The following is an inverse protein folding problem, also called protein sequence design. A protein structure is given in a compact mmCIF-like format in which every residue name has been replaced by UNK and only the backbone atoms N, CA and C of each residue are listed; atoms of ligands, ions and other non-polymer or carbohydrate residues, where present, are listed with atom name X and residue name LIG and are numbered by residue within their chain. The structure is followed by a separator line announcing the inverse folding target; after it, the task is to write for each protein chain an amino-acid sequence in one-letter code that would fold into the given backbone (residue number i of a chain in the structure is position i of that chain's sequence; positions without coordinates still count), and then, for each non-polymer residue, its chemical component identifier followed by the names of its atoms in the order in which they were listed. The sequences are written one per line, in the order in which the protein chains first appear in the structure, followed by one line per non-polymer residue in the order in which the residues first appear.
data_IF_966275050489
#
_entry.id   IF_966275050489
#
_cell.length_a   1.000
_cell.length_b   1.000
_cell.length_c   1.000
_cell.angle_alpha   90.00
_cell.angle_beta   90.00
_cell.angle_gamma   90.00
#
_symmetry.space_group_name_H-M   'P 1'
#
loop_
_entity.id
_entity.type
_entity.pdbx_description
1 polymer ?
#
# COMPACT_ATOMS: atom_id res chain seq x y z
N UNK A 1 -3.34 81.35 26.40
CA UNK A 1 -3.56 81.66 24.84
C UNK A 1 -2.65 80.88 23.66
N UNK A 2 -2.84 79.19 23.56
CA UNK A 2 -1.97 79.10 22.10
C UNK A 2 -2.79 79.80 21.40
N UNK A 3 -1.72 80.31 20.33
CA UNK A 3 -1.86 81.95 19.59
C UNK A 3 -2.51 80.85 18.26
N UNK A 4 -3.64 81.44 17.48
CA UNK A 4 -3.86 80.44 16.14
C UNK A 4 -2.76 80.59 15.45
N UNK A 5 -1.32 80.91 15.04
CA UNK A 5 -0.30 80.67 14.72
C UNK A 5 0.24 79.50 14.79
N UNK A 6 0.05 79.10 15.90
CA UNK A 6 0.67 77.84 16.68
C UNK A 6 -0.16 76.32 16.35
N UNK A 7 -1.20 76.19 16.31
CA UNK A 7 -2.38 75.55 15.76
C UNK A 7 -2.06 75.23 13.56
N UNK A 8 -1.72 76.19 13.25
CA UNK A 8 -1.57 76.39 12.04
C UNK A 8 -0.43 75.78 11.84
N UNK A 9 0.83 76.25 12.44
CA UNK A 9 2.32 75.68 12.16
C UNK A 9 1.94 74.44 12.07
N UNK A 10 1.26 74.23 13.62
CA UNK A 10 1.58 72.14 13.77
C UNK A 10 0.42 71.36 12.52
N UNK A 11 -0.86 72.09 12.07
CA UNK A 11 -1.07 71.20 10.92
C UNK A 11 -0.89 71.55 10.11
N UNK A 12 -0.02 72.27 9.71
CA UNK A 12 0.66 72.35 8.28
C UNK A 12 2.29 71.79 8.35
N UNK A 13 2.51 71.04 9.55
CA UNK A 13 3.73 70.44 9.40
C UNK A 13 3.27 68.84 9.47
N UNK A 14 1.87 68.66 10.33
CA UNK A 14 1.72 67.10 9.73
C UNK A 14 1.19 67.12 8.25
N UNK A 15 0.62 68.21 7.40
CA UNK A 15 0.38 67.42 6.51
C UNK A 15 1.72 67.79 5.29
N UNK A 16 3.26 68.37 5.73
CA UNK A 16 3.73 68.30 5.27
C UNK A 16 4.32 67.27 5.50
N UNK A 17 4.65 66.70 6.57
CA UNK A 17 5.42 65.29 6.97
C UNK A 17 4.64 63.97 6.19
N UNK A 18 3.30 64.66 6.16
CA UNK A 18 1.92 63.10 5.67
C UNK A 18 2.64 62.77 3.62
N UNK A 19 2.97 64.68 3.02
CA UNK A 19 2.81 64.46 1.93
C UNK A 19 4.45 64.44 1.49
N UNK A 20 5.38 64.33 2.44
CA UNK A 20 6.87 63.88 2.08
C UNK A 20 6.85 62.12 2.32
N UNK A 21 5.85 61.79 3.38
CA UNK A 21 6.17 60.57 3.27
C UNK A 21 5.20 59.81 2.47
N UNK A 22 4.09 60.50 1.57
CA UNK A 22 3.80 59.65 0.52
C UNK A 22 4.75 59.96 -0.66
N UNK A 23 5.36 60.87 -0.79
CA UNK A 23 6.15 61.23 -2.52
C UNK A 23 7.16 59.99 -2.06
N UNK A 24 8.06 60.06 -0.79
CA UNK A 24 8.99 58.95 -0.86
C UNK A 24 8.23 57.91 -0.70
N UNK A 25 6.84 56.95 -0.01
CA UNK A 25 6.63 56.06 -0.08
C UNK A 25 6.29 55.58 -1.66
N UNK A 26 5.78 56.52 -2.10
CA UNK A 26 5.57 56.26 -3.66
C UNK A 26 6.17 56.33 -4.62
N UNK A 27 7.60 57.29 -4.46
CA UNK A 27 9.01 57.79 -5.75
C UNK A 27 9.80 56.66 -5.76
N UNK A 28 10.68 56.81 -5.10
CA UNK A 28 11.97 55.49 -5.12
C UNK A 28 11.81 54.32 -5.03
N UNK A 29 11.03 53.93 -3.74
CA UNK A 29 10.52 52.57 -3.26
C UNK A 29 10.10 51.85 -3.58
N UNK A 30 9.01 52.73 -4.62
CA UNK A 30 8.11 51.70 -4.93
C UNK A 30 8.99 50.88 -6.86
N UNK A 31 9.36 51.78 -7.23
CA UNK A 31 10.45 51.52 -8.29
C UNK A 31 11.13 50.48 -8.26
N UNK A 32 12.40 50.27 -7.29
CA UNK A 32 13.24 49.62 -6.77
C UNK A 32 12.32 48.09 -6.25
N UNK A 33 11.60 48.39 -5.48
CA UNK A 33 10.94 46.84 -4.91
C UNK A 33 10.07 46.27 -5.98
N UNK A 34 9.30 46.98 -6.44
CA UNK A 34 8.23 46.92 -7.68
C UNK A 34 9.43 46.08 -8.78
N UNK A 35 9.86 46.45 -9.52
CA UNK A 35 11.32 45.95 -10.36
C UNK A 35 11.95 45.02 -9.79
N UNK A 36 12.33 44.50 -8.45
CA UNK A 36 12.91 43.89 -7.55
C UNK A 36 11.79 41.95 -7.75
N UNK A 37 10.30 42.63 -6.89
CA UNK A 37 9.46 41.96 -6.83
C UNK A 37 9.46 41.47 -8.72
N UNK A 38 9.09 41.87 -9.46
CA UNK A 38 8.38 41.30 -10.93
C UNK A 38 9.79 40.81 -11.81
N UNK A 39 10.99 41.29 -11.25
CA UNK A 39 11.95 40.47 -11.80
C UNK A 39 11.44 38.69 -10.89
N UNK A 40 11.65 38.52 -9.50
CA UNK A 40 11.78 37.50 -8.93
C UNK A 40 10.53 36.76 -9.12
N UNK A 41 9.09 37.37 -9.71
CA UNK A 41 8.28 36.74 -10.14
C UNK A 41 8.20 35.89 -11.84
N UNK A 42 9.35 36.95 -12.83
CA UNK A 42 9.36 36.29 -13.86
C UNK A 42 10.47 35.43 -13.66
N UNK A 43 12.16 35.51 -12.93
CA UNK A 43 12.19 34.13 -12.49
C UNK A 43 11.77 33.12 -12.00
N UNK A 44 10.61 33.04 -11.31
CA UNK A 44 10.02 31.99 -10.80
C UNK A 44 8.87 31.41 -11.64
N UNK A 45 8.90 32.24 -12.67
CA UNK A 45 7.88 31.66 -13.37
C UNK A 45 8.73 30.84 -14.86
N UNK A 46 10.29 31.53 -15.19
CA UNK A 46 11.18 30.51 -15.76
C UNK A 46 11.34 28.71 -15.19
N UNK A 47 12.13 29.55 -14.00
CA UNK A 47 12.28 28.24 -13.22
C UNK A 47 10.96 27.14 -13.03
N UNK A 48 9.74 28.12 -12.96
CA UNK A 48 8.82 26.77 -13.06
C UNK A 48 8.42 25.90 -14.42
N UNK A 49 8.42 26.94 -15.70
CA UNK A 49 8.66 26.40 -16.60
C UNK A 49 9.57 25.21 -16.81
N UNK A 50 10.90 25.56 -16.89
CA UNK A 50 12.10 24.56 -16.71
C UNK A 50 11.58 23.27 -15.96
N UNK A 51 11.67 23.21 -14.45
CA UNK A 51 11.07 22.58 -13.53
C UNK A 51 9.98 21.48 -14.06
N UNK A 52 9.00 22.41 -14.91
CA UNK A 52 8.31 21.44 -15.69
C UNK A 52 8.60 20.44 -16.52
N UNK A 53 9.71 21.18 -17.84
CA UNK A 53 9.89 20.74 -18.60
C UNK A 53 11.15 19.35 -18.42
N UNK A 54 11.34 19.71 -17.50
CA UNK A 54 12.56 18.58 -16.56
C UNK A 54 11.86 17.26 -15.81
N UNK A 55 10.34 17.65 -15.39
CA UNK A 55 9.47 16.79 -15.18
C UNK A 55 9.14 15.82 -16.44
N UNK A 56 8.54 16.85 -16.98
CA UNK A 56 7.77 16.08 -18.35
C UNK A 56 9.24 14.95 -19.18
N UNK A 57 10.33 15.43 -19.17
CA UNK A 57 11.65 14.36 -19.75
C UNK A 57 12.13 12.83 -18.79
N UNK A 58 11.71 13.40 -17.58
CA UNK A 58 12.17 12.35 -16.58
C UNK A 58 10.93 11.51 -16.99
N UNK A 59 9.68 11.60 -16.40
CA UNK A 59 8.42 11.10 -16.54
C UNK A 59 8.47 9.96 -18.09
N UNK A 60 8.92 10.79 -19.19
CA UNK A 60 9.03 9.59 -20.24
C UNK A 60 10.37 8.97 -20.55
N UNK A 61 11.34 9.25 -20.03
CA UNK A 61 12.43 8.53 -19.72
C UNK A 61 12.14 7.14 -18.91
N UNK A 62 11.32 7.68 -17.75
CA UNK A 62 10.68 5.95 -17.14
C UNK A 62 9.87 5.48 -17.64
N UNK A 63 9.00 5.96 -18.21
CA UNK A 63 7.78 5.38 -19.24
C UNK A 63 8.65 4.00 -20.20
N UNK A 64 9.54 4.90 -20.69
CA UNK A 64 10.54 4.36 -21.78
C UNK A 64 11.38 2.90 -20.91
N UNK A 65 11.70 3.12 -19.78
CA UNK A 65 12.61 1.94 -18.81
C UNK A 65 11.71 1.09 -18.49
N UNK A 66 10.29 1.49 -17.81
CA UNK A 66 9.03 0.69 -17.62
C UNK A 66 8.68 -0.35 -18.63
N UNK A 67 8.75 0.10 -20.14
CA UNK A 67 8.44 -0.56 -21.50
C UNK A 67 9.81 -1.28 -21.73
N UNK A 68 10.70 -1.00 -21.47
CA UNK A 68 11.74 -2.11 -21.76
C UNK A 68 11.81 -3.35 -20.83
N UNK A 69 11.44 -2.52 -18.92
CA UNK A 69 11.43 -3.52 -18.24
C UNK A 69 9.96 -4.75 -18.30
N UNK A 70 8.77 -3.79 -18.70
CA UNK A 70 8.14 -5.41 -19.20
C UNK A 70 8.22 -5.65 -20.08
N UNK A 71 9.20 -5.65 -21.79
CA UNK A 71 9.10 -6.52 -22.43
C UNK A 71 10.47 -7.35 -22.01
N UNK A 72 11.08 -7.26 -21.33
CA UNK A 72 12.38 -8.64 -20.51
C UNK A 72 11.95 -9.07 -19.52
N UNK A 73 11.03 -8.83 -18.51
CA UNK A 73 10.15 -9.50 -17.16
C UNK A 73 9.59 -10.72 -17.41
N UNK A 74 9.02 -11.15 -19.07
CA UNK A 74 8.27 -12.18 -18.58
C UNK A 74 9.78 -13.49 -18.95
N UNK A 75 11.25 -13.24 -19.29
CA UNK A 75 12.23 -14.05 -19.46
C UNK A 75 12.65 -13.93 -18.39
N UNK A 76 12.90 -12.98 -17.35
CA UNK A 76 13.44 -12.85 -16.28
C UNK A 76 12.57 -13.69 -15.10
N UNK A 77 11.65 -13.47 -15.14
CA UNK A 77 10.48 -14.48 -13.97
C UNK A 77 10.20 -15.81 -14.53
N UNK A 78 10.62 -16.35 -15.81
CA UNK A 78 10.12 -17.49 -15.81
C UNK A 78 11.06 -18.79 -15.51
N UNK A 79 9.86 -19.61 -15.03
CA UNK A 79 10.53 -20.78 -14.05
C UNK A 79 10.88 -20.33 -12.52
N UNK A 80 10.79 -19.09 -12.40
CA UNK A 80 11.03 -18.66 -10.63
C UNK A 80 10.15 -18.98 -9.80
N UNK A 81 8.49 -19.49 -10.05
CA UNK A 81 7.65 -20.21 -9.34
C UNK A 81 6.91 -21.28 -10.31
N UNK A 82 8.05 -21.90 -11.02
CA UNK A 82 7.55 -23.54 -11.24
C UNK A 82 6.67 -24.29 -10.63
N UNK A 83 5.42 -24.70 -10.81
CA UNK A 83 4.50 -25.58 -9.93
C UNK A 83 4.27 -25.26 -8.62
N UNK A 84 4.63 -23.72 -8.35
CA UNK A 84 3.93 -22.95 -7.09
C UNK A 84 2.53 -22.81 -7.13
N UNK A 85 1.72 -22.99 -6.04
CA UNK A 85 0.33 -22.41 -5.83
C UNK A 85 0.45 -21.18 -5.27
N UNK A 86 -0.75 -19.66 -5.55
CA UNK A 86 -0.53 -18.62 -4.56
C UNK A 86 -1.64 -18.98 -4.44
N UNK A 87 -2.24 -17.84 -3.45
CA UNK A 87 -3.74 -17.61 -3.26
C UNK A 87 -2.78 -15.86 -3.12
N UNK A 88 -4.00 -15.33 -4.08
CA UNK A 88 -4.46 -13.78 -3.93
C UNK A 88 -5.41 -13.58 -3.03
N UNK A 89 -4.92 -12.68 -2.09
CA UNK A 89 -5.84 -11.62 -1.00
C UNK A 89 -5.95 -10.33 -1.27
N UNK A 90 -7.17 -9.58 -1.29
CA UNK A 90 -7.50 -8.51 -2.20
C UNK A 90 -7.66 -7.61 -0.77
N UNK A 91 -7.38 -6.96 -0.38
CA UNK A 91 -7.74 -5.89 1.00
C UNK A 91 -8.88 -4.70 0.46
N UNK A 92 -9.68 -4.04 1.36
CA UNK A 92 -10.01 -3.10 0.66
C UNK A 92 -9.05 -1.78 0.76
N UNK A 93 -9.55 -1.23 -0.78
CA UNK A 93 -8.96 0.23 -1.20
C UNK A 93 -7.24 -0.50 -1.60
N UNK A 94 -7.39 -2.14 -2.18
CA UNK A 94 -6.45 -2.09 -2.49
C UNK A 94 -6.54 -2.15 -4.53
N UNK A 95 -6.14 -1.69 -5.09
CA UNK A 95 -5.74 -1.42 -6.76
C UNK A 95 -5.79 -2.90 -7.60
N UNK A 96 -7.34 -2.68 -7.88
CA UNK A 96 -7.80 -3.56 -9.05
C UNK A 96 -6.91 -4.33 -9.64
N UNK A 97 -6.07 -2.80 -10.79
CA UNK A 97 -5.09 -3.13 -11.88
C UNK A 97 -3.50 -3.90 -11.06
N UNK A 98 -3.67 -3.40 -10.00
CA UNK A 98 -2.36 -4.09 -9.47
C UNK A 98 -2.88 -5.66 -8.95
N UNK A 99 -3.49 -6.21 -8.70
CA UNK A 99 -3.96 -7.16 -8.01
C UNK A 99 -3.86 -8.27 -9.55
N UNK A 100 -4.81 -7.45 -10.96
CA UNK A 100 -4.28 -8.32 -12.14
C UNK A 100 -3.07 -8.66 -12.59
N UNK A 101 -1.99 -7.02 -12.08
CA UNK A 101 -0.75 -7.84 -13.11
C UNK A 101 -0.07 -8.37 -11.63
N UNK A 102 -0.34 -8.31 -11.06
CA UNK A 102 0.20 -9.42 -10.09
C UNK A 102 0.06 -11.43 -10.48
N UNK A 103 -1.47 -11.22 -10.78
CA UNK A 103 -1.66 -12.77 -11.24
C UNK A 103 -0.96 -12.67 -12.36
N UNK A 104 -0.80 -12.06 -13.27
CA UNK A 104 -0.27 -12.26 -14.45
C UNK A 104 2.02 -12.18 -14.16
N UNK A 105 1.80 -11.71 -13.13
CA UNK A 105 3.04 -11.89 -12.70
C UNK A 105 3.53 -13.31 -12.17
N UNK A 106 3.01 -13.78 -11.47
CA UNK A 106 2.61 -15.62 -10.79
C UNK A 106 2.63 -16.40 -12.24
N UNK A 107 1.75 -16.25 -12.92
CA UNK A 107 1.42 -16.86 -13.98
C UNK A 107 2.59 -17.02 -15.11
N UNK A 108 3.48 -15.86 -15.18
CA UNK A 108 4.58 -16.07 -16.28
C UNK A 108 5.85 -16.39 -15.62
N UNK A 109 5.96 -16.39 -14.17
CA UNK A 109 6.62 -16.88 -13.46
C UNK A 109 6.90 -18.56 -13.74
N UNK A 110 5.43 -19.11 -13.81
CA UNK A 110 5.63 -20.20 -14.01
C UNK A 110 4.61 -20.64 -12.70
N UNK A 111 4.44 -19.73 -12.11
CA UNK A 111 3.28 -20.17 -10.65
C UNK A 111 2.01 -20.49 -11.48
N UNK A 112 0.96 -20.27 -10.71
CA UNK A 112 -0.80 -20.32 -10.64
C UNK A 112 -0.83 -19.63 -9.45
N UNK A 113 -2.63 -18.84 -9.73
CA UNK A 113 -3.36 -18.30 -8.84
C UNK A 113 -4.30 -18.89 -8.58
N UNK A 114 -4.32 -19.91 -7.57
CA UNK A 114 -5.31 -20.79 -6.87
C UNK A 114 -6.81 -19.78 -6.63
N UNK A 115 -6.72 -18.96 -6.74
CA UNK A 115 -7.89 -18.35 -5.77
C UNK A 115 -7.76 -16.79 -5.73
N UNK A 116 -8.70 -16.06 -6.07
CA UNK A 116 -8.69 -14.52 -5.53
C UNK A 116 -9.75 -13.97 -4.58
N UNK A 117 -9.10 -13.51 -3.44
CA UNK A 117 -10.29 -13.36 -2.27
C UNK A 117 -10.34 -11.91 -2.16
N UNK A 118 -11.38 -11.15 -2.38
CA UNK A 118 -11.13 -10.40 -1.88
C UNK A 118 -12.12 -10.01 -0.29
N UNK A 119 -10.93 -9.27 0.68
CA UNK A 119 -11.85 -9.41 1.79
C UNK A 119 -12.69 -8.06 1.88
N UNK A 120 -14.23 -7.96 2.76
CA UNK A 120 -14.79 -7.13 3.10
C UNK A 120 -14.39 -6.08 4.60
N UNK A 121 -14.10 -5.27 4.48
CA UNK A 121 -14.17 -3.89 5.35
C UNK A 121 -15.11 -4.75 7.14
N UNK A 122 -16.23 -5.38 6.87
CA UNK A 122 -16.93 -6.43 7.62
C UNK A 122 -15.54 -6.88 8.16
N UNK A 123 -14.70 -7.46 7.34
CA UNK A 123 -13.28 -8.32 7.95
C UNK A 123 -12.95 -7.93 9.61
N UNK A 124 -12.63 -6.50 9.32
CA UNK A 124 -11.81 -6.22 10.62
C UNK A 124 -12.77 -4.74 11.16
N UNK A 125 -13.91 -5.15 11.15
CA UNK A 125 -15.31 -4.47 11.66
C UNK A 125 -14.51 -4.41 13.36
N UNK A 126 -14.91 -3.05 14.17
CA UNK A 126 -14.89 -3.41 15.64
C UNK A 126 -16.34 -2.85 16.14
N UNK A 127 -16.75 -2.40 14.99
CA UNK A 127 -18.61 -2.46 15.56
C UNK A 127 -19.19 -3.14 16.42
N UNK A 128 -19.45 -3.52 17.62
CA UNK A 128 -19.96 -4.83 18.24
C UNK A 128 -20.76 -5.89 17.63
N UNK A 129 -22.00 -5.73 17.15
CA UNK A 129 -22.89 -5.85 16.69
C UNK A 129 -22.32 -6.52 15.32
N UNK A 130 -21.87 -5.61 14.32
CA UNK A 130 -21.33 -6.48 13.06
C UNK A 130 -20.03 -7.90 13.15
N UNK A 131 -19.03 -7.34 14.20
CA UNK A 131 -18.10 -7.88 14.88
C UNK A 131 -18.49 -9.37 15.37
N UNK A 132 -19.56 -9.82 16.18
CA UNK A 132 -20.03 -10.62 16.92
C UNK A 132 -20.91 -11.78 15.72
N UNK A 133 -21.47 -10.60 14.51
CA UNK A 133 -22.00 -11.82 13.45
C UNK A 133 -20.96 -12.31 12.61
N UNK A 134 -20.01 -11.56 12.39
CA UNK A 134 -18.71 -12.30 11.60
C UNK A 134 -17.93 -13.18 12.57
N UNK A 135 -17.88 -13.15 13.99
CA UNK A 135 -17.00 -14.01 14.30
C UNK A 135 -18.14 -15.42 14.76
N UNK A 136 -19.48 -15.09 14.68
CA UNK A 136 -21.04 -16.27 14.73
C UNK A 136 -20.57 -17.39 13.94
N UNK A 137 -20.41 -16.51 12.62
CA UNK A 137 -20.12 -16.98 11.32
C UNK A 137 -18.74 -17.73 10.95
N UNK A 138 -17.64 -17.07 11.44
CA UNK A 138 -16.36 -17.56 11.36
C UNK A 138 -16.32 -18.88 12.58
N UNK A 139 -17.02 -18.80 13.20
CA UNK A 139 -16.94 -20.14 14.27
C UNK A 139 -17.86 -21.25 13.58
N UNK A 140 -18.99 -21.11 12.90
CA UNK A 140 -19.72 -21.92 12.54
C UNK A 140 -18.91 -22.58 11.37
N UNK A 141 -18.09 -21.73 10.46
CA UNK A 141 -17.54 -21.94 9.49
C UNK A 141 -16.27 -23.19 9.34
N UNK A 142 -15.86 -22.71 10.57
CA UNK A 142 -14.59 -23.74 10.92
C UNK A 142 -14.87 -24.59 11.79
N UNK A 143 -16.10 -25.22 12.44
CA UNK A 143 -16.66 -26.49 12.87
C UNK A 143 -17.01 -27.00 11.86
N UNK A 144 -17.66 -27.02 10.42
CA UNK A 144 -18.22 -27.07 9.65
C UNK A 144 -17.17 -27.92 8.89
N UNK A 145 -15.97 -26.94 8.97
CA UNK A 145 -14.76 -27.21 7.87
C UNK A 145 -13.71 -28.40 9.06
N UNK A 146 -14.13 -28.30 10.15
CA UNK A 146 -13.18 -28.98 11.17
C UNK A 146 -11.62 -28.48 11.16
N UNK A 147 -11.81 -26.89 11.19
CA UNK A 147 -10.62 -26.18 12.01
C UNK A 147 -10.35 -25.52 12.83
N UNK A 148 -8.96 -26.03 13.44
CA UNK A 148 -9.20 -25.72 14.79
C UNK A 148 -8.57 -24.18 15.02
N UNK A 149 -9.33 -23.26 15.57
CA UNK A 149 -8.92 -21.63 15.60
C UNK A 149 -7.95 -21.77 16.71
N UNK A 150 -8.05 -22.39 17.59
CA UNK A 150 -7.10 -22.45 19.02
C UNK A 150 -5.81 -22.72 18.92
N UNK A 151 -5.23 -23.55 17.04
CA UNK A 151 -3.96 -23.58 17.16
C UNK A 151 -3.16 -22.54 16.10
N UNK A 152 -3.73 -21.26 16.17
CA UNK A 152 -3.37 -20.29 15.20
C UNK A 152 -2.00 -19.22 16.24
N UNK A 153 -1.92 -19.51 17.09
CA UNK A 153 -0.91 -19.03 18.81
C UNK A 153 -1.69 -17.84 18.64
N UNK A 154 -1.38 -16.39 18.31
CA UNK A 154 -1.55 -15.03 18.67
C UNK A 154 -2.15 -14.50 17.56
N UNK A 155 -2.38 -15.12 15.99
CA UNK A 155 -3.58 -14.74 15.11
C UNK A 155 -4.82 -15.09 15.90
N UNK A 156 -5.46 -14.12 14.91
CA UNK A 156 -6.97 -13.97 15.02
C UNK A 156 -7.82 -14.75 14.80
N UNK A 157 -9.39 -15.41 15.23
CA UNK A 157 -9.96 -16.62 14.56
C UNK A 157 -10.52 -16.70 13.17
N UNK A 158 -10.57 -15.63 12.87
CA UNK A 158 -11.15 -15.24 11.75
C UNK A 158 -10.06 -15.01 10.83
N UNK A 159 -8.59 -14.69 11.11
CA UNK A 159 -7.24 -15.01 10.37
C UNK A 159 -6.67 -15.97 10.03
N UNK A 160 -6.92 -16.86 11.17
CA UNK A 160 -6.67 -18.23 10.96
C UNK A 160 -7.32 -19.32 10.43
N UNK A 161 -8.69 -18.93 10.58
CA UNK A 161 -9.80 -19.51 9.83
C UNK A 161 -9.26 -19.20 8.12
N UNK A 162 -9.13 -18.25 7.77
CA UNK A 162 -8.95 -17.52 6.52
C UNK A 162 -7.74 -18.19 5.93
N UNK A 163 -6.49 -18.18 6.26
CA UNK A 163 -5.17 -18.59 6.11
C UNK A 163 -5.41 -20.02 6.15
N UNK A 164 -5.98 -20.84 6.94
CA UNK A 164 -6.04 -22.24 6.57
C UNK A 164 -7.10 -22.99 5.93
N UNK A 165 -8.14 -22.27 5.14
CA UNK A 165 -8.80 -22.72 3.98
C UNK A 165 -7.50 -22.22 2.98
N UNK A 166 -7.35 -21.08 3.01
CA UNK A 166 -6.69 -20.53 1.61
C UNK A 166 -4.97 -21.21 1.38
N UNK A 167 -4.69 -21.57 2.29
CA UNK A 167 -3.23 -22.12 2.27
C UNK A 167 -2.86 -23.31 2.83
N UNK A 168 -2.11 -23.82 2.51
CA UNK A 168 -1.01 -25.12 3.22
C UNK A 168 0.46 -25.05 3.77
N UNK A 169 1.13 -25.31 4.16
CA UNK A 169 2.32 -25.28 4.31
C UNK A 169 2.52 -26.86 4.03
N UNK A 170 4.11 -27.32 3.56
CA UNK A 170 4.08 -28.43 2.98
C UNK A 170 3.25 -29.49 3.97
N UNK A 171 2.92 -30.72 2.96
CA UNK A 171 2.00 -31.92 4.05
C UNK A 171 2.11 -32.14 4.99
N UNK A 172 3.31 -32.16 5.56
CA UNK A 172 3.32 -33.15 7.11
C UNK A 172 3.28 -31.29 7.79
N UNK A 173 2.15 -31.94 8.50
CA UNK A 173 1.80 -30.69 9.44
C UNK A 173 0.98 -29.48 8.79
N UNK A 174 0.28 -30.02 7.99
CA UNK A 174 -1.12 -29.13 7.51
C UNK A 174 -2.09 -29.73 8.37
N UNK A 175 -2.75 -28.28 9.03
CA UNK A 175 -3.85 -28.08 9.62
C UNK A 175 -5.10 -27.74 9.18
N UNK A 176 -4.97 -27.24 7.96
CA UNK A 176 -6.62 -27.00 7.06
C UNK A 176 -7.17 -28.31 6.43
N UNK A 177 -8.53 -28.07 6.01
CA UNK A 177 -9.49 -29.14 5.65
C UNK A 177 -8.93 -29.73 4.34
N UNK A 178 -9.19 -30.24 3.52
CA UNK A 178 -9.04 -31.35 2.13
C UNK A 178 -9.75 -29.75 1.22
N UNK A 179 -8.85 -29.48 -0.27
CA UNK A 179 -9.76 -28.34 -0.81
C UNK A 179 -10.77 -28.26 -1.42
N UNK A 180 -11.78 -29.57 -1.12
CA UNK A 180 -13.17 -29.44 -1.77
C UNK A 180 -14.08 -28.82 -0.56
N UNK A 181 -13.98 -29.16 1.37
CA UNK A 181 -14.24 -28.86 2.39
C UNK A 181 -13.67 -27.16 2.22
N UNK A 182 -12.69 -26.93 2.06
CA UNK A 182 -12.49 -25.52 2.13
C UNK A 182 -12.96 -24.68 1.03
N UNK A 183 -13.33 -25.13 -0.59
CA UNK A 183 -14.01 -24.56 -1.28
C UNK A 183 -15.30 -24.60 -0.42
N UNK A 184 -15.84 -24.74 -0.04
CA UNK A 184 -17.48 -25.14 0.44
C UNK A 184 -17.34 -23.55 2.05
N UNK A 185 -16.31 -23.98 2.44
CA UNK A 185 -16.24 -22.87 3.63
C UNK A 185 -16.29 -21.63 3.27
N UNK A 186 -15.19 -21.53 2.30
CA UNK A 186 -14.89 -19.90 1.43
C UNK A 186 -16.33 -19.81 0.61
N UNK A 187 -16.87 -20.30 0.24
CA UNK A 187 -18.42 -20.30 0.03
C UNK A 187 -18.71 -19.24 0.40
N UNK A 188 -19.08 -19.81 2.11
CA UNK A 188 -20.06 -20.06 2.88
C UNK A 188 -19.75 -18.37 3.74
N UNK A 189 -18.82 -18.19 3.76
CA UNK A 189 -17.86 -16.76 4.13
C UNK A 189 -18.36 -15.50 3.24
N UNK A 190 -18.07 -16.36 1.88
CA UNK A 190 -18.41 -15.15 0.72
C UNK A 190 -19.95 -15.20 0.86
N UNK A 191 -21.29 -15.83 1.15
CA UNK A 191 -22.41 -16.22 1.12
C UNK A 191 -22.57 -15.36 2.29
N UNK A 192 -22.00 -14.86 3.36
CA UNK A 192 -21.75 -14.37 5.10
C UNK A 192 -21.73 -12.91 4.41
N UNK A 193 -21.04 -12.78 3.33
CA UNK A 193 -20.92 -11.09 3.17
C UNK A 193 -19.94 -10.76 3.38
N UNK A 194 -18.47 -11.62 4.35
CA UNK A 194 -17.42 -10.97 4.64
C UNK A 194 -15.99 -10.88 4.06
N UNK A 195 -16.43 -11.54 2.84
CA UNK A 195 -15.47 -11.02 1.74
C UNK A 195 -16.40 -11.59 0.27
N UNK A 196 -15.43 -11.83 -0.66
CA UNK A 196 -15.71 -12.49 -1.89
C UNK A 196 -14.95 -13.63 -2.22
N UNK A 197 -15.19 -14.45 -2.64
CA UNK A 197 -14.34 -15.38 -2.99
C UNK A 197 -14.28 -16.75 -4.99
N UNK A 198 -13.22 -15.60 -5.92
CA UNK A 198 -13.49 -16.51 -6.91
C UNK A 198 -12.46 -17.44 -7.40
N UNK A 199 -12.52 -18.63 -7.97
CA UNK A 199 -11.58 -19.52 -8.55
C UNK A 199 -11.63 -20.46 -9.22
N UNK A 200 -11.76 -20.94 -10.45
CA UNK A 200 -12.02 -21.23 -11.72
C UNK A 200 -11.68 -23.15 -10.84
N UNK A 201 -10.28 -22.93 -10.28
CA UNK A 201 -10.29 -24.41 -9.76
C UNK A 201 -9.24 -24.24 -8.94
N UNK A 202 -10.23 -24.70 -7.73
CA UNK A 202 -9.71 -24.12 -6.32
C UNK A 202 -8.97 -25.66 -6.11
N UNK A 203 -7.70 -24.68 -5.62
CA UNK A 203 -6.85 -25.71 -4.15
C UNK A 203 -6.42 -24.97 -3.36
N UNK A 204 -5.85 -25.10 -2.41
CA UNK A 204 -5.15 -24.32 -1.03
C UNK A 204 -3.57 -24.09 -1.95
N UNK A 205 -3.20 -23.00 -1.63
CA UNK A 205 -2.03 -22.41 -2.05
C UNK A 205 -1.04 -22.89 -1.38
N UNK A 206 0.29 -22.69 -1.67
CA UNK A 206 1.47 -23.01 -0.68
C UNK A 206 2.27 -21.80 -0.18
N UNK A 207 2.00 -20.63 -0.80
CA UNK A 207 2.25 -19.02 -0.77
C UNK A 207 1.21 -18.25 -0.74
N UNK A 208 1.14 -17.06 -0.39
CA UNK A 208 0.56 -16.10 -0.16
C UNK A 208 0.80 -14.95 -1.19
N UNK A 209 -0.17 -14.12 -1.59
CA UNK A 209 0.12 -12.50 -2.28
C UNK A 209 -1.07 -11.59 -1.33
N UNK A 210 -0.44 -10.72 -0.23
CA UNK A 210 -1.53 -9.97 -0.13
C UNK A 210 -1.84 -8.31 -0.79
N UNK A 211 -2.76 -8.06 -1.23
CA UNK A 211 -2.73 -6.75 -2.56
C UNK A 211 -3.63 -5.78 -1.43
N UNK A 212 -2.82 -4.88 -1.23
CA UNK A 212 -3.10 -3.65 -0.37
C UNK A 212 -3.18 -2.54 -0.59
N UNK A 213 -3.47 -1.54 0.25
CA UNK A 213 -4.02 -0.08 -0.40
C UNK A 213 -3.41 0.42 0.72
N UNK A 214 -3.78 2.31 0.65
CA UNK A 214 -3.79 2.58 2.01
C UNK A 214 -4.88 2.55 2.77
N UNK A 215 -5.35 2.78 3.98
CA UNK A 215 -6.72 2.70 4.73
C UNK A 215 -7.18 4.17 5.10
N UNK A 216 -7.97 4.95 4.41
CA UNK A 216 -8.62 6.04 4.07
C UNK A 216 -9.65 6.24 4.76
N UNK A 217 -10.53 5.23 5.59
CA UNK A 217 -11.54 5.59 6.68
C UNK A 217 -11.19 5.76 8.18
N UNK A 218 -12.31 6.75 8.13
CA UNK A 218 -12.03 7.49 9.71
C UNK A 218 -10.87 7.84 10.27
N UNK A 219 -10.61 7.99 11.43
CA UNK A 219 -9.66 9.03 12.02
C UNK A 219 -8.04 8.39 11.81
N UNK A 220 -7.68 8.96 11.92
CA UNK A 220 -5.78 8.27 11.92
C UNK A 220 -5.48 6.98 12.48
N UNK A 221 -5.84 7.42 13.86
CA UNK A 221 -6.22 5.90 15.21
C UNK A 221 -6.71 5.13 14.61
N UNK A 222 -8.32 5.05 13.93
CA UNK A 222 -8.99 4.29 13.18
C UNK A 222 -8.38 3.38 12.28
N UNK A 223 -7.84 4.44 11.70
CA UNK A 223 -6.98 3.93 9.81
C UNK A 223 -5.80 2.78 10.20
N UNK A 224 -5.36 3.39 11.68
CA UNK A 224 -3.98 2.51 11.75
C UNK A 224 -4.36 1.25 12.53
N UNK A 225 -5.28 1.40 13.36
CA UNK A 225 -5.91 0.22 13.97
C UNK A 225 -6.38 -1.03 13.15
N UNK A 226 -7.27 -0.35 11.83
CA UNK A 226 -7.18 -1.17 11.04
C UNK A 226 -6.02 -1.89 9.92
N UNK A 227 -5.07 -0.89 9.62
CA UNK A 227 -3.95 -1.60 8.51
C UNK A 227 -3.18 -2.44 9.54
N UNK A 228 -3.42 -2.24 11.40
CA UNK A 228 -2.56 -3.51 12.13
C UNK A 228 -3.86 -4.46 11.84
N UNK A 229 -4.75 -4.78 11.77
CA UNK A 229 -5.71 -5.59 11.30
C UNK A 229 -5.23 -6.57 9.79
N UNK A 230 -4.89 -5.93 9.22
CA UNK A 230 -4.58 -6.40 7.87
C UNK A 230 -2.86 -6.72 8.19
N UNK A 231 -2.00 -6.08 9.07
CA UNK A 231 -0.86 -6.97 8.70
C UNK A 231 -0.94 -8.20 9.92
N UNK A 232 -1.57 -8.31 10.79
CA UNK A 232 -1.55 -9.34 11.47
C UNK A 232 -2.76 -10.72 10.63
N UNK A 233 -3.18 -9.94 9.66
CA UNK A 233 -3.68 -11.37 8.47
C UNK A 233 -2.61 -11.78 7.45
N UNK A 234 -1.76 -11.06 7.52
CA UNK A 234 -0.50 -11.30 6.69
C UNK A 234 0.40 -11.96 7.33
N UNK A 235 0.73 -11.99 8.85
CA UNK A 235 1.51 -12.82 9.30
C UNK A 235 0.84 -14.24 9.82
N UNK A 236 -0.76 -14.20 9.95
CA UNK A 236 -1.38 -14.87 9.91
C UNK A 236 -1.30 -16.15 8.92
N UNK A 237 -1.28 -15.65 7.60
CA UNK A 237 -1.02 -16.26 6.43
C UNK A 237 0.58 -16.74 6.10
N UNK A 238 1.51 -15.66 6.64
CA UNK A 238 3.10 -16.19 6.58
C UNK A 238 3.04 -17.59 6.77
N UNK A 239 2.20 -17.76 8.55
CA UNK A 239 2.98 -18.72 9.31
C UNK A 239 2.05 -19.73 8.80
N UNK A 240 0.48 -19.76 7.95
CA UNK A 240 -0.22 -20.95 7.52
C UNK A 240 0.47 -21.27 6.05
N UNK A 241 1.62 -20.96 5.44
CA UNK A 241 2.15 -21.21 4.07
C UNK A 241 3.60 -21.18 4.03
N UNK A 242 4.08 -21.72 3.28
CA UNK A 242 5.91 -21.23 2.64
C UNK A 242 6.28 -19.68 2.36
N UNK A 243 5.09 -18.99 2.70
CA UNK A 243 5.84 -17.34 1.93
C UNK A 243 4.62 -16.56 1.88
N UNK A 244 4.26 -15.34 2.57
CA UNK A 244 3.46 -14.53 2.03
C UNK A 244 4.25 -13.10 2.12
N UNK A 245 4.13 -12.55 0.73
CA UNK A 245 3.80 -11.40 0.16
C UNK A 245 2.95 -10.10 0.49
N UNK A 246 2.94 -9.07 1.38
CA UNK A 246 2.47 -8.08 0.66
C UNK A 246 2.87 -7.21 0.12
N UNK A 247 1.92 -6.76 -1.09
CA UNK A 247 2.12 -6.26 -2.40
C UNK A 247 1.29 -4.73 -2.30
N UNK A 248 1.68 -3.76 -2.76
CA UNK A 248 1.29 -2.34 -2.51
C UNK A 248 1.64 -1.68 -3.73
N UNK A 249 0.48 -0.70 -4.38
CA UNK A 249 1.30 0.57 -5.18
C UNK A 249 0.81 1.81 -4.17
N UNK A 250 2.07 2.26 -3.52
CA UNK A 250 2.16 3.39 -2.31
C UNK A 250 2.53 4.40 -3.31
N UNK A 251 1.95 5.18 -4.04
CA UNK A 251 2.34 6.47 -4.67
C UNK A 251 2.41 7.40 -3.17
N UNK A 252 3.54 8.08 -3.38
CA UNK A 252 3.83 9.06 -2.68
C UNK A 252 2.98 9.98 -1.91
N UNK A 253 1.66 9.89 -2.76
CA UNK A 253 0.49 10.96 -2.58
C UNK A 253 -0.38 10.31 -2.09
N UNK A 254 -0.74 9.44 -1.75
CA UNK A 254 -1.01 8.36 -1.03
C UNK A 254 -1.78 8.91 0.01
N UNK A 255 -3.27 9.21 0.18
CA UNK A 255 -3.35 9.40 1.64
C UNK A 255 -4.00 8.12 2.55
N UNK A 256 -3.78 8.36 3.77
CA UNK A 256 -4.64 7.09 5.06
C UNK A 256 -3.04 6.36 5.37
N UNK A 257 -3.33 5.35 6.11
CA UNK A 257 -2.46 4.67 6.62
C UNK A 257 -1.97 3.36 5.44
N UNK A 258 -0.71 2.84 5.02
CA UNK A 258 -0.14 2.21 4.47
C UNK A 258 -0.32 0.81 4.97
N UNK A 259 -0.68 -0.18 4.64
CA UNK A 259 -1.23 -1.46 5.68
C UNK A 259 0.86 -2.16 5.05
N UNK A 260 1.24 -2.00 4.44
CA UNK A 260 2.72 -2.19 3.77
C UNK A 260 3.86 -1.30 4.99
N UNK A 261 3.57 -0.11 5.17
CA UNK A 261 4.16 0.37 5.99
C UNK A 261 3.85 0.23 7.49
N UNK A 262 2.78 0.01 8.01
CA UNK A 262 2.27 -1.03 9.32
C UNK A 262 3.01 -2.14 9.62
N UNK A 263 2.86 -3.27 8.31
CA UNK A 263 3.78 -4.59 8.41
C UNK A 263 5.44 -4.52 8.92
N UNK A 264 5.80 -3.33 8.16
CA UNK A 264 7.17 -2.90 8.18
C UNK A 264 8.02 -2.44 9.92
N UNK A 265 6.65 -1.94 10.31
CA UNK A 265 6.73 -1.43 11.68
C UNK A 265 6.73 -2.03 12.83
N UNK A 266 5.79 -2.94 12.48
CA UNK A 266 5.36 -4.35 13.08
C UNK A 266 6.90 -5.24 13.31
N UNK A 267 7.32 -5.56 14.48
CA UNK A 267 8.82 -5.76 14.47
C UNK A 267 8.58 -7.86 14.52
N UNK A 268 7.74 -8.25 14.17
CA UNK A 268 7.67 -9.56 14.13
C UNK A 268 7.14 -9.94 13.09
N UNK A 269 6.47 -8.82 12.22
CA UNK A 269 5.81 -9.17 11.22
C UNK A 269 6.97 -8.63 9.80
N UNK A 270 7.69 -7.72 10.31
CA UNK A 270 8.96 -7.33 9.51
C UNK A 270 9.67 -8.69 9.30
N UNK A 271 10.23 -9.12 10.98
CA UNK A 271 11.47 -10.09 10.07
C UNK A 271 10.58 -11.59 9.50
N UNK A 272 9.30 -11.34 8.87
CA UNK A 272 8.72 -13.15 8.46
C UNK A 272 8.05 -12.63 7.30
N UNK A 273 7.60 -11.46 7.16
CA UNK A 273 6.36 -10.86 6.56
C UNK A 273 7.41 -10.05 5.22
N UNK A 274 7.04 -10.83 3.81
CA UNK A 274 7.99 -9.69 2.81
C UNK A 274 7.22 -8.73 2.39
N UNK A 275 7.47 -7.81 2.29
CA UNK A 275 6.46 -6.31 1.44
C UNK A 275 7.08 -5.86 0.67
N UNK A 276 6.21 -5.13 -0.56
CA UNK A 276 6.56 -4.61 -2.19
C UNK A 276 5.60 -3.47 -2.17
N UNK A 277 6.08 -1.96 -2.26
CA UNK A 277 5.55 -1.17 -2.42
C UNK A 277 5.21 -0.23 -3.52
N UNK A 278 6.01 -0.77 -4.46
CA UNK A 278 5.87 -0.33 -6.21
C UNK A 278 5.45 -1.21 -7.06
N UNK A 279 4.32 -2.16 -6.60
CA UNK A 279 3.71 -3.14 -7.16
C UNK A 279 2.95 -2.93 -8.18
N UNK A 280 2.82 -1.26 -8.56
CA UNK A 280 2.16 -1.25 -9.95
C UNK A 280 3.13 -1.11 -10.90
N UNK A 281 4.66 -0.94 -11.18
CA UNK A 281 5.23 -1.12 -11.63
C UNK A 281 6.16 -2.17 -12.22
N UNK A 282 6.57 -2.68 -13.19
CA UNK A 282 7.14 -3.57 -13.79
C UNK A 282 8.50 -4.44 -12.87
N UNK A 283 9.14 -3.47 -12.01
CA UNK A 283 10.63 -3.57 -11.06
C UNK A 283 9.29 -4.46 -10.23
N UNK A 284 8.68 -3.75 -9.69
CA UNK A 284 7.62 -4.04 -8.14
C UNK A 284 7.09 -5.56 -8.41
N UNK A 285 6.40 -5.71 -9.48
CA UNK A 285 5.68 -7.32 -10.12
C UNK A 285 6.63 -8.32 -10.01
N UNK A 286 8.28 -7.98 -10.26
CA UNK A 286 9.08 -8.79 -10.47
C UNK A 286 9.79 -9.12 -8.61
N UNK A 287 9.93 -8.15 -8.55
CA UNK A 287 10.35 -7.87 -6.33
C UNK A 287 8.94 -8.87 -6.05
N UNK A 288 7.96 -9.10 -6.52
CA UNK A 288 6.03 -9.68 -5.68
C UNK A 288 6.96 -11.00 -6.27
N UNK A 289 7.23 -11.63 -7.77
CA UNK A 289 7.58 -12.97 -7.48
C UNK A 289 8.78 -13.41 -6.88
N UNK A 290 10.09 -12.44 -6.72
CA UNK A 290 10.89 -13.12 -5.65
C UNK A 290 11.43 -13.09 -4.75
N UNK A 291 10.65 -11.85 -4.10
CA UNK A 291 10.24 -12.04 -2.91
C UNK A 291 9.19 -13.37 -2.17
N UNK A 292 8.75 -13.45 -2.90
CA UNK A 292 7.73 -15.16 -2.55
C UNK A 292 8.89 -16.38 -2.45
N UNK A 293 9.89 -16.17 -3.92
CA UNK A 293 10.99 -17.10 -3.93
C UNK A 293 11.60 -17.59 -2.62
N UNK A 294 12.26 -15.95 -2.19
CA UNK A 294 12.92 -16.11 -0.96
C UNK A 294 12.28 -15.89 0.19
N UNK A 295 10.96 -15.87 0.31
CA UNK A 295 10.17 -16.80 1.68
C UNK A 295 10.28 -18.13 1.38
N UNK A 296 9.81 -18.62 0.28
CA UNK A 296 9.85 -20.00 0.00
C UNK A 296 11.56 -20.74 0.37
N UNK A 297 12.44 -20.11 0.52
CA UNK A 297 13.54 -20.39 1.19
C UNK A 297 14.24 -19.81 2.67
N UNK A 298 13.18 -19.31 3.16
CA UNK A 298 12.82 -18.91 4.07
C UNK A 298 13.77 -17.87 4.63
N UNK A 299 13.97 -16.81 3.52
CA UNK A 299 14.27 -15.04 4.08
C UNK A 299 13.51 -14.61 4.00
N UNK A 300 13.10 -13.27 4.57
CA UNK A 300 12.26 -12.09 4.14
C UNK A 300 12.81 -10.35 4.04
N UNK A 301 11.83 -9.66 3.13
CA UNK A 301 12.74 -8.62 3.35
C UNK A 301 11.75 -7.37 2.50
N UNK A 302 11.96 -6.05 2.49
CA UNK A 302 10.84 -5.06 2.42
C UNK A 302 11.82 -4.29 0.80
N UNK A 303 10.91 -4.43 0.09
CA UNK A 303 11.13 -3.51 -1.30
C UNK A 303 10.13 -2.49 -1.70
N UNK A 304 11.06 -2.11 -2.93
CA UNK A 304 10.42 -0.64 -3.56
C UNK A 304 10.97 0.85 -3.30
N UNK A 305 10.14 1.74 -3.05
CA UNK A 305 10.98 3.33 -3.19
C UNK A 305 10.51 3.54 -1.71
N UNK A 306 9.22 3.26 -1.20
CA UNK A 306 8.36 3.66 0.01
C UNK A 306 9.40 3.74 1.32
N UNK A 307 9.41 4.22 2.05
CA UNK A 307 10.01 4.60 3.67
C UNK A 307 10.56 2.84 4.16
N UNK A 308 11.18 2.50 4.52
CA UNK A 308 11.05 1.34 5.36
C UNK A 308 12.02 0.12 4.18
N UNK A 309 11.86 0.15 2.88
CA UNK A 309 12.61 -0.61 2.18
C UNK A 309 13.72 -0.35 2.52
N UNK A 310 14.31 -1.98 2.36
CA UNK A 310 15.71 -2.48 2.72
C UNK A 310 16.85 -2.19 0.77
N UNK A 311 15.77 -2.55 0.44
CA UNK A 311 16.17 -2.56 -1.32
C UNK A 311 15.44 -2.16 -2.72
N UNK A 312 15.45 -1.20 -3.16
CA UNK A 312 14.65 -1.25 -4.84
C UNK A 312 13.99 -2.30 -5.12
N UNK A 313 14.80 -3.83 -5.10
CA UNK A 313 13.60 -4.96 -5.90
C UNK A 313 14.50 -6.18 -4.59
N UNK A 314 13.65 -6.63 -4.54
CA UNK A 314 13.84 -8.24 -4.02
C UNK A 314 14.92 -9.09 -4.90
N UNK A 315 15.72 -10.03 -3.90
CA UNK A 315 17.09 -10.64 -4.92
C UNK A 315 16.51 -11.60 -5.75
N UNK A 316 16.89 -11.62 -6.95
CA UNK A 316 17.07 -12.20 -8.22
C UNK A 316 17.06 -13.31 -7.59
N UNK A 317 16.64 -14.53 -7.72
CA UNK A 317 17.15 -16.21 -7.81
C UNK A 317 18.24 -16.66 -7.94
N UNK A 318 19.06 -17.23 -7.86
CA UNK A 318 20.61 -17.74 -8.43
C UNK A 318 20.45 -18.14 -9.81
N UNK A 319 20.60 -17.65 -10.95
CA UNK A 319 20.83 -18.09 -12.00
C UNK A 319 21.91 -19.15 -12.26
#
# INVERSE_FOLDING_TARGET
MIDFRYHIVSIVSIFIALAVGIVLGAGPLQGEIGSTLQSEVAGLRDDKTALNEDLDRARAELDQRDAYLAAVSGRVLQGALEGQRVALVVLPGADGAVSESVVEAVDSAGGRVTSTTSVANEWVTQEAEAAASRDELVAEVASGAGVDLSSGGDGRPEDVLLSRLLTRTATLGDLGPDDGVAAEAMQRLAEGGVLSFDADEFSRAEMAVVVGGAVTDGTEEEQQAVAERWAGLADTLQVASRGAVVASDTSAEAEGVSVVATVRDDADAADTVSTVDDAGDPAGLASVVFALVEQAGGGSGHYGVGPGADAPFAPVPGS
#
